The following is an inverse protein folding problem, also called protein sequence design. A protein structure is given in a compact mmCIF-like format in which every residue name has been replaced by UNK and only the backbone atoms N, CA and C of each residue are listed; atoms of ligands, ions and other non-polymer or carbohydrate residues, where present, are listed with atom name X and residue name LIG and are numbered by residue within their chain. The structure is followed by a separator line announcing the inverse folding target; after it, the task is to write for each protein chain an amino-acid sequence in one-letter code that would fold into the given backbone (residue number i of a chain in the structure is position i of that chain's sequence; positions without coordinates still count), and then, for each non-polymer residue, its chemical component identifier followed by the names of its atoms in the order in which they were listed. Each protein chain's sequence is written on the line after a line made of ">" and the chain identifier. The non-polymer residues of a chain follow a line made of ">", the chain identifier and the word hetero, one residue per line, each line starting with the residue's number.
data_IF_330588420721
#
_entry.id   IF_330588420721
#
_cell.length_a   1.000
_cell.length_b   1.000
_cell.length_c   1.000
_cell.angle_alpha   90.00
_cell.angle_beta   90.00
_cell.angle_gamma   90.00
#
_symmetry.space_group_name_H-M   'P 1'
#
loop_
_entity.id
_entity.type
_entity.pdbx_description
1 polymer ?
#
# COMPACT_ATOMS: atom_id res chain seq x y z
N UNK A 1 -2.22 0.33 17.87
CA UNK A 1 -2.91 -0.61 17.68
C UNK A 1 -2.51 -1.45 15.91
N UNK A 2 -2.04 -2.79 16.04
CA UNK A 2 -1.48 -3.59 15.16
C UNK A 2 -3.20 -3.51 14.47
N UNK A 3 -3.48 -3.46 13.08
CA UNK A 3 -4.69 -3.94 12.02
C UNK A 3 -3.91 -5.32 10.99
N UNK A 4 -4.50 -6.06 10.59
CA UNK A 4 -4.58 -7.04 10.20
C UNK A 4 -5.72 -6.21 8.98
N UNK A 5 -5.23 -6.80 7.73
CA UNK A 5 -5.98 -6.02 6.23
C UNK A 5 -5.67 -7.25 5.20
N UNK A 6 -6.56 -7.08 4.76
CA UNK A 6 -6.84 -7.38 3.47
C UNK A 6 -8.03 -6.60 2.56
N UNK A 7 -7.19 -5.48 1.92
CA UNK A 7 -8.20 -4.42 1.47
C UNK A 7 -7.75 -4.19 0.13
N UNK A 8 -8.64 -3.83 -0.75
CA UNK A 8 -8.69 -3.41 -1.88
C UNK A 8 -7.28 -2.54 -2.66
N UNK A 9 -6.97 -2.66 -3.58
CA UNK A 9 -6.11 -1.33 -3.94
C UNK A 9 -6.84 -0.75 -5.16
N UNK A 10 -7.38 0.72 -5.57
CA UNK A 10 -8.06 1.27 -6.27
C UNK A 10 -7.14 2.31 -7.07
N UNK A 11 -7.60 2.39 -8.52
CA UNK A 11 -6.86 3.68 -8.90
C UNK A 11 -6.92 4.97 -8.94
N UNK A 12 -8.37 4.61 -7.94
CA UNK A 12 -8.48 5.97 -7.89
C UNK A 12 -9.32 6.46 -6.65
N UNK A 13 -9.76 7.15 -6.12
CA UNK A 13 -10.74 7.58 -4.43
C UNK A 13 -11.56 7.25 -4.43
N UNK A 14 -11.88 6.26 -4.44
CA UNK A 14 -13.37 5.61 -4.63
C UNK A 14 -13.37 4.00 -4.16
N UNK A 15 -13.87 3.82 -2.58
CA UNK A 15 -13.66 2.40 -2.75
C UNK A 15 -14.15 1.04 -3.13
N UNK A 16 -15.43 1.75 -3.97
CA UNK A 16 -16.34 0.43 -4.77
C UNK A 16 -15.60 0.62 -6.29
N UNK A 17 -14.93 1.24 -6.71
CA UNK A 17 -13.98 0.96 -7.55
C UNK A 17 -13.39 -0.55 -7.60
N UNK A 18 -13.30 -1.12 -9.16
CA UNK A 18 -12.60 -2.21 -9.39
C UNK A 18 -11.61 -2.33 -8.90
N UNK A 19 -11.15 -3.12 -8.26
CA UNK A 19 -9.95 -3.16 -7.23
C UNK A 19 -8.68 -3.62 -8.30
N UNK A 20 -8.02 -3.18 -8.34
CA UNK A 20 -6.43 -3.67 -9.50
C UNK A 20 -5.72 -4.95 -8.63
N UNK A 21 -5.54 -4.73 -7.03
CA UNK A 21 -4.67 -5.55 -6.51
C UNK A 21 -5.19 -5.17 -5.44
N UNK A 22 -4.92 -6.24 -4.52
CA UNK A 22 -5.59 -6.47 -2.84
C UNK A 22 -4.63 -6.46 -2.11
N UNK A 23 -4.10 -5.51 -0.49
CA UNK A 23 -2.87 -5.51 0.38
C UNK A 23 -2.90 -6.49 1.22
N UNK A 24 -2.39 -7.03 1.44
CA UNK A 24 -2.60 -8.00 2.55
C UNK A 24 -1.29 -8.01 3.69
N UNK A 25 -1.38 -7.93 5.00
CA UNK A 25 -0.87 -7.71 5.96
C UNK A 25 -0.84 -7.06 7.15
N UNK A 26 0.01 -6.50 7.81
CA UNK A 26 -0.28 -6.10 9.19
C UNK A 26 0.48 -4.93 9.39
N UNK A 27 -0.30 -3.68 9.79
CA UNK A 27 0.75 -2.19 9.79
C UNK A 27 0.34 -1.78 11.18
N UNK A 28 1.69 -0.59 11.61
CA UNK A 28 1.37 0.20 12.72
C UNK A 28 1.20 1.80 12.07
N UNK A 29 0.04 2.49 12.05
CA UNK A 29 -0.15 3.51 11.20
C UNK A 29 0.46 4.93 12.51
N UNK A 30 1.48 5.46 12.33
CA UNK A 30 2.34 6.06 13.47
C UNK A 30 2.18 7.44 13.09
N UNK A 31 2.40 7.40 11.20
CA UNK A 31 3.16 8.75 10.57
C UNK A 31 2.36 9.17 9.27
N UNK A 32 2.14 10.69 8.73
CA UNK A 32 1.20 10.91 7.74
C UNK A 32 1.77 10.48 6.59
N UNK A 33 3.27 10.31 6.12
CA UNK A 33 4.07 9.78 5.44
C UNK A 33 4.89 8.86 5.71
N UNK A 34 5.28 7.87 4.89
CA UNK A 34 6.37 7.22 5.32
C UNK A 34 6.85 6.15 4.05
N UNK A 35 8.11 6.07 4.22
CA UNK A 35 8.95 4.93 3.01
C UNK A 35 9.27 4.14 3.26
N UNK A 36 8.70 2.49 3.31
CA UNK A 36 8.63 1.21 2.74
C UNK A 36 9.87 0.62 1.42
N UNK A 37 10.54 -0.53 2.52
CA UNK A 37 11.45 -1.51 1.22
C UNK A 37 10.40 -2.22 0.97
N UNK A 38 10.35 -1.84 -0.55
CA UNK A 38 10.31 -3.52 -1.79
C UNK A 38 10.85 -4.05 -1.38
N UNK A 39 10.72 -5.36 -1.02
CA UNK A 39 12.21 -6.39 -0.33
C UNK A 39 12.01 -7.62 -1.15
N UNK A 40 11.29 -7.54 -2.13
CA UNK A 40 11.25 -8.46 -3.30
C UNK A 40 9.89 -8.89 -4.19
N UNK A 41 9.62 -9.71 -4.76
CA UNK A 41 8.54 -9.82 -5.74
C UNK A 41 8.80 -11.01 -6.44
N UNK A 42 7.46 -11.60 -6.83
CA UNK A 42 7.21 -12.60 -7.73
C UNK A 42 6.57 -12.67 -8.99
N UNK A 43 6.32 -13.42 -9.98
CA UNK A 43 5.63 -13.37 -11.23
C UNK A 43 6.25 -11.98 -11.89
N UNK A 44 5.11 -11.30 -12.89
CA UNK A 44 6.00 -10.01 -13.18
C UNK A 44 6.54 -9.08 -12.21
N UNK A 45 6.50 -8.82 -11.18
CA UNK A 45 7.80 -8.24 -10.36
C UNK A 45 8.71 -9.01 -9.79
N UNK A 46 9.08 -10.12 -10.64
CA UNK A 46 10.03 -11.23 -9.83
C UNK A 46 11.60 -11.00 -9.80
N UNK A 47 12.17 -10.77 -8.63
CA UNK A 47 13.49 -10.48 -8.35
C UNK A 47 13.33 -8.52 -7.93
N UNK A 48 12.14 -7.88 -8.03
CA UNK A 48 11.92 -6.40 -7.74
C UNK A 48 12.07 -5.66 -6.48
N UNK A 49 13.20 -5.42 -6.52
CA UNK A 49 13.51 -4.16 -4.97
C UNK A 49 12.99 -2.81 -5.56
N UNK A 50 12.68 -1.85 -4.34
CA UNK A 50 11.82 -0.51 -5.00
C UNK A 50 12.16 0.10 -3.32
N UNK A 51 11.16 1.41 -3.15
CA UNK A 51 10.61 2.14 -1.83
C UNK A 51 8.96 2.07 -2.65
N UNK A 52 8.20 1.70 -1.35
CA UNK A 52 6.97 2.07 -1.81
C UNK A 52 6.62 3.27 -0.88
N UNK A 53 6.08 4.21 -0.82
CA UNK A 53 5.83 5.64 -0.10
C UNK A 53 4.21 5.62 0.53
N UNK A 54 4.13 5.37 1.39
CA UNK A 54 2.71 5.29 1.98
C UNK A 54 1.91 6.84 2.72
N UNK A 55 1.12 7.99 1.50
CA UNK A 55 0.39 9.05 2.12
C UNK A 55 -1.00 8.55 2.92
N UNK A 56 -0.86 8.98 3.80
CA UNK A 56 -2.93 9.18 4.38
C UNK A 56 -3.25 10.31 3.99
N UNK A 57 -4.27 9.71 3.36
CA UNK A 57 -4.83 10.97 2.95
C UNK A 57 -6.15 10.96 3.49
N UNK A 58 -6.78 10.32 3.51
CA UNK A 58 -8.23 10.40 5.03
C UNK A 58 -8.18 9.05 5.83
N UNK A 59 -8.54 10.03 7.13
CA UNK A 59 -8.99 9.41 7.94
C UNK A 59 -10.03 9.26 9.46
N UNK A 60 -11.24 8.88 9.24
CA UNK A 60 -11.95 8.83 9.49
C UNK A 60 -12.01 8.23 11.00
N UNK A 61 -11.47 8.67 12.12
CA UNK A 61 -11.71 7.66 13.41
C UNK A 61 -10.98 6.59 13.39
N UNK A 62 -11.41 5.17 14.18
CA UNK A 62 -10.79 3.90 13.46
C UNK A 62 -11.44 2.88 12.68
N UNK A 63 -12.37 3.36 11.72
CA UNK A 63 -13.24 2.79 10.90
C UNK A 63 -12.88 2.83 9.55
N UNK A 64 -12.28 3.86 9.14
CA UNK A 64 -12.04 3.92 7.99
C UNK A 64 -10.88 5.10 7.29
N UNK A 65 -9.46 4.67 6.53
CA UNK A 65 -8.63 4.62 6.35
C UNK A 65 -8.25 5.30 4.64
N UNK A 66 -7.23 5.93 4.20
CA UNK A 66 -7.14 5.80 2.43
C UNK A 66 -5.69 5.99 2.52
N UNK A 67 -4.95 5.54 2.02
CA UNK A 67 -3.41 5.29 1.69
C UNK A 67 -3.49 5.93 0.22
N UNK A 68 -2.60 6.58 -0.03
CA UNK A 68 -2.20 6.83 -1.82
C UNK A 68 -0.50 6.14 -1.26
N UNK A 69 -0.13 5.18 -1.99
CA UNK A 69 0.73 4.52 -2.18
C UNK A 69 1.34 4.76 -3.70
N UNK A 70 2.51 5.01 -3.34
CA UNK A 70 3.52 5.06 -4.92
C UNK A 70 4.49 4.05 -4.96
N UNK A 71 5.12 3.36 -5.68
CA UNK A 71 5.71 2.23 -6.08
C UNK A 71 6.85 2.88 -6.75
N UNK A 72 7.67 3.34 -6.37
CA UNK A 72 8.82 2.90 -7.37
C UNK A 72 9.93 1.49 -7.45
N UNK A 73 9.92 1.05 -8.09
CA UNK A 73 11.16 0.08 -8.59
C UNK A 73 12.24 0.45 -8.95
N UNK A 74 13.69 0.34 -8.46
CA UNK A 74 15.07 0.59 -9.19
C UNK A 74 15.45 -0.83 -9.75
N UNK A 75 15.35 -2.07 -9.00
CA UNK A 75 15.39 -2.97 -9.93
C UNK A 75 14.48 -3.55 -10.72
N UNK A 76 14.43 -3.81 -11.68
CA UNK A 76 13.74 -4.47 -12.50
C UNK A 76 13.77 -5.58 -13.52
N UNK A 77 13.63 -6.73 -13.56
CA UNK A 77 13.40 -7.58 -14.67
C UNK A 77 12.62 -7.97 -16.08
#
# INVERSE_FOLDING_TARGET
>A
MLVVFDDPITKDNHLLSRPVARAQGADLMYAKTRDLSVVGGTGDFFMARGIATFQTDTFQGSNYFRLKMDIKLYECY
#
